data_IF_127393455769
#
_entry.id   IF_127393455769
#
_cell.length_a   1.000
_cell.length_b   1.000
_cell.length_c   1.000
_cell.angle_alpha   90.00
_cell.angle_beta   90.00
_cell.angle_gamma   90.00
#
_symmetry.space_group_name_H-M   'P 1'
#
loop_
_entity.id
_entity.type
_entity.pdbx_description
1 polymer ?
#
# COMPACT_ATOMS: atom_id res chain seq x y z
N UNK A 1 10.11 11.97 12.20
CA UNK A 1 10.44 13.52 11.48
C UNK A 1 9.51 13.93 10.61
N UNK A 2 8.48 13.52 10.04
CA UNK A 2 7.40 13.51 8.95
C UNK A 2 6.04 13.94 9.70
N UNK A 3 6.13 13.52 10.53
CA UNK A 3 4.57 13.48 11.66
C UNK A 3 4.03 14.88 11.61
N UNK A 4 4.63 15.78 11.82
CA UNK A 4 4.21 17.60 12.32
C UNK A 4 4.00 18.40 10.94
N UNK A 5 4.79 17.99 9.94
CA UNK A 5 4.38 18.64 8.52
C UNK A 5 3.28 17.79 7.55
N UNK A 6 2.88 16.55 8.12
CA UNK A 6 1.78 16.05 7.68
C UNK A 6 0.56 16.76 8.52
N UNK A 7 0.93 16.22 9.97
CA UNK A 7 -0.56 17.15 10.68
C UNK A 7 -1.09 18.56 10.36
N UNK A 8 0.18 19.42 9.95
CA UNK A 8 0.34 20.92 9.65
C UNK A 8 -0.20 21.43 8.33
N UNK A 9 -0.30 20.13 7.32
CA UNK A 9 0.01 20.63 6.36
C UNK A 9 -1.56 19.25 5.64
N UNK A 10 -2.82 19.13 6.41
CA UNK A 10 -3.34 18.32 5.94
C UNK A 10 -2.68 16.80 5.31
N UNK A 11 -2.28 16.42 5.15
CA UNK A 11 -1.16 15.18 4.52
C UNK A 11 -1.82 14.10 5.01
N UNK A 12 -2.67 13.36 4.50
CA UNK A 12 -3.01 11.92 4.97
C UNK A 12 -1.72 10.99 4.55
N UNK A 13 -1.76 9.82 5.86
CA UNK A 13 -0.75 9.27 5.27
C UNK A 13 -1.51 7.55 5.97
N UNK A 14 -1.39 7.00 5.10
CA UNK A 14 -2.19 5.66 4.54
C UNK A 14 -0.58 4.35 4.64
N UNK A 15 -0.49 3.18 5.54
CA UNK A 15 0.78 2.66 5.73
C UNK A 15 -0.02 1.34 6.58
N UNK A 16 0.39 0.36 5.38
CA UNK A 16 0.31 -1.35 6.04
C UNK A 16 1.46 -1.56 6.96
N UNK A 17 2.31 -0.77 7.62
CA UNK A 17 3.21 -1.13 9.19
C UNK A 17 2.74 -1.87 10.18
N UNK A 18 1.51 -1.53 10.19
CA UNK A 18 0.65 -2.24 11.04
C UNK A 18 0.73 -3.85 10.57
N UNK A 19 1.45 -4.15 9.90
CA UNK A 19 1.47 -5.65 10.03
C UNK A 19 0.56 -6.78 10.80
N UNK A 20 1.30 -7.73 11.93
CA UNK A 20 0.86 -8.58 12.62
C UNK A 20 -0.01 -7.95 13.91
N UNK A 21 0.50 -6.87 14.21
CA UNK A 21 -0.34 -5.17 15.30
C UNK A 21 -0.38 -4.32 14.71
N UNK A 22 -1.78 -4.00 14.36
CA UNK A 22 -1.95 -2.65 13.75
C UNK A 22 -2.57 -1.49 14.87
N UNK A 23 -3.30 -1.93 16.36
CA UNK A 23 -3.42 -1.44 16.88
C UNK A 23 -1.80 -1.02 18.03
N UNK A 24 -1.23 -1.94 18.31
CA UNK A 24 0.00 -1.66 18.82
C UNK A 24 1.01 -0.71 17.85
N UNK A 25 0.83 -0.55 16.19
CA UNK A 25 1.50 0.39 16.02
C UNK A 25 0.83 1.67 15.77
N UNK A 26 -0.84 1.70 15.86
CA UNK A 26 -1.56 3.43 15.86
C UNK A 26 -1.10 3.27 17.74
N UNK A 27 -0.68 2.56 18.64
CA UNK A 27 -0.69 2.99 20.14
C UNK A 27 1.16 4.05 20.09
N UNK A 28 1.65 2.80 19.04
CA UNK A 28 3.03 3.89 19.02
C UNK A 28 3.60 4.74 18.64
N UNK A 29 2.47 5.16 17.53
CA UNK A 29 2.23 6.56 17.01
C UNK A 29 2.35 7.89 17.94
N UNK A 30 0.86 7.51 18.70
CA UNK A 30 0.48 8.46 20.02
C UNK A 30 1.65 8.76 20.69
N UNK A 31 2.48 7.47 21.47
CA UNK A 31 3.43 7.59 22.07
C UNK A 31 4.40 9.04 21.36
N UNK A 32 4.63 8.17 20.08
CA UNK A 32 6.04 9.24 20.00
C UNK A 32 5.34 10.86 19.54
N UNK A 33 4.03 11.32 19.07
CA UNK A 33 3.54 12.57 19.06
C UNK A 33 3.53 13.01 20.18
N UNK A 34 3.32 12.74 21.32
CA UNK A 34 3.38 13.14 22.48
C UNK A 34 4.96 13.35 22.87
N UNK A 35 5.66 12.67 22.54
CA UNK A 35 7.21 12.50 22.73
C UNK A 35 7.87 13.55 22.43
N UNK A 36 7.41 13.92 21.14
CA UNK A 36 7.99 15.12 19.98
C UNK A 36 7.07 16.56 20.20
N UNK A 37 5.89 16.49 21.16
CA UNK A 37 4.67 17.60 21.62
C UNK A 37 4.20 18.30 20.33
N UNK A 38 4.08 17.46 19.30
CA UNK A 38 3.25 17.36 18.60
C UNK A 38 1.47 17.22 18.84
N UNK A 39 0.59 17.63 17.61
CA UNK A 39 -1.12 17.52 18.35
C UNK A 39 -0.84 15.77 17.89
N UNK A 40 -1.77 15.16 18.77
CA UNK A 40 -2.56 14.05 18.77
C UNK A 40 -3.04 14.10 17.52
N UNK A 41 -2.90 13.11 16.57
CA UNK A 41 -3.19 12.91 15.54
C UNK A 41 -4.22 11.79 15.59
N UNK A 42 -5.49 11.87 14.88
CA UNK A 42 -6.85 10.91 14.67
C UNK A 42 -6.06 9.56 13.83
N UNK A 43 -6.57 8.54 14.81
CA UNK A 43 -5.72 7.22 13.57
C UNK A 43 -6.90 6.18 13.50
N UNK A 44 -7.32 5.86 12.25
CA UNK A 44 -7.88 4.48 11.83
C UNK A 44 -7.17 3.53 11.95
N UNK A 45 -7.74 2.53 12.33
CA UNK A 45 -6.91 1.08 12.08
C UNK A 45 -7.79 0.32 12.05
N UNK A 46 -7.36 -0.52 10.63
CA UNK A 46 -7.91 -1.51 10.28
C UNK A 46 -7.50 -2.95 10.58
N UNK A 47 -8.52 -3.67 10.93
CA UNK A 47 -7.97 -5.02 11.12
C UNK A 47 -9.16 -5.73 10.72
N UNK A 48 -9.22 -7.35 11.02
CA UNK A 48 -9.70 -8.29 10.52
C UNK A 48 -9.39 -8.99 9.51
N UNK A 49 -7.97 -8.89 9.52
CA UNK A 49 -6.87 -9.25 8.69
C UNK A 49 -6.22 -10.90 9.02
N UNK A 50 -6.22 -10.93 10.54
CA UNK A 50 -5.64 -12.13 11.03
C UNK A 50 -6.53 -13.33 11.16
N UNK A 51 -6.72 -14.22 11.07
CA UNK A 51 -7.57 -15.74 10.99
C UNK A 51 -7.02 -16.73 11.80
N UNK A 52 -5.87 -16.37 12.26
CA UNK A 52 -5.44 -17.26 13.56
C UNK A 52 -6.23 -17.94 14.13
N UNK A 53 -7.17 -17.18 15.08
CA UNK A 53 -8.50 -17.60 16.25
C UNK A 53 -9.42 -18.54 15.01
N UNK A 54 -9.18 -18.14 14.10
CA UNK A 54 -10.11 -19.17 13.14
C UNK A 54 -9.96 -20.48 12.65
N UNK A 55 -8.81 -20.77 12.78
CA UNK A 55 -7.59 -21.95 12.05
C UNK A 55 -8.07 -23.14 12.63
N UNK A 56 -9.31 -23.45 13.68
CA UNK A 56 -9.64 -24.48 14.19
C UNK A 56 -11.04 -24.64 13.29
N UNK A 57 -11.21 -24.19 12.18
CA UNK A 57 -12.61 -23.85 11.43
C UNK A 57 -12.27 -25.10 9.98
N UNK A 58 -12.95 -25.96 9.94
CA UNK A 58 -12.92 -26.75 9.25
C UNK A 58 -12.98 -26.51 7.74
N UNK A 59 -13.71 -25.21 7.12
CA UNK A 59 -14.01 -24.80 6.04
C UNK A 59 -12.82 -24.07 5.67
N UNK A 60 -11.95 -23.29 6.44
CA UNK A 60 -10.98 -22.84 5.88
C UNK A 60 -9.09 -23.81 5.61
N UNK A 61 -9.56 -24.65 6.63
CA UNK A 61 -8.59 -25.90 6.53
C UNK A 61 -9.09 -26.74 5.59
N UNK A 62 -10.04 -27.08 5.50
CA UNK A 62 -10.04 -27.68 4.37
C UNK A 62 -10.30 -26.96 2.68
N UNK A 63 -10.25 -26.01 2.61
CA UNK A 63 -9.83 -24.82 1.75
C UNK A 63 -8.40 -25.17 0.55
N UNK A 64 -8.72 -25.17 -0.87
CA UNK A 64 -7.36 -25.66 -1.59
C UNK A 64 -6.50 -24.35 -1.33
N UNK A 65 -5.32 -25.12 -1.21
CA UNK A 65 -4.07 -24.34 -1.58
C UNK A 65 -3.54 -24.05 -2.74
N UNK A 66 -3.08 -22.61 -3.17
CA UNK A 66 -2.45 -22.58 -4.43
C UNK A 66 -1.48 -23.27 -5.13
N UNK A 67 -1.10 -24.25 -4.16
CA UNK A 67 -0.26 -25.41 -4.19
C UNK A 67 0.03 -26.74 -3.93
N UNK A 68 -1.59 -27.03 -3.58
CA UNK A 68 -2.17 -28.05 -3.20
C UNK A 68 -1.36 -28.65 -1.67
N UNK A 69 -0.84 -27.65 -1.35
CA UNK A 69 -0.54 -28.58 0.13
C UNK A 69 -1.58 -28.66 1.65
N UNK A 70 -1.53 -29.72 2.00
CA UNK A 70 -2.32 -30.15 3.05
C UNK A 70 -1.59 -29.57 4.33
N UNK A 71 -2.35 -28.92 5.18
CA UNK A 71 -2.17 -27.96 6.53
C UNK A 71 -2.58 -28.63 7.76
N UNK A 72 -3.30 -29.85 7.40
CA UNK A 72 -4.06 -30.72 8.19
C UNK A 72 -3.30 -30.93 9.78
N UNK A 73 -2.03 -31.03 9.43
CA UNK A 73 -1.04 -31.82 10.32
C UNK A 73 -0.04 -30.74 10.92
N UNK A 74 -0.20 -29.34 10.47
CA UNK A 74 0.92 -28.88 10.82
C UNK A 74 0.60 -27.16 11.78
N UNK A 75 1.50 -27.27 12.66
CA UNK A 75 0.98 -26.17 13.83
C UNK A 75 1.56 -24.77 12.98
N UNK A 76 -0.27 -24.40 12.48
CA UNK A 76 0.12 -23.00 12.02
C UNK A 76 0.06 -21.75 13.25
N UNK A 77 1.07 -20.70 13.06
CA UNK A 77 1.74 -20.34 13.87
C UNK A 77 1.26 -18.72 13.42
N UNK A 78 0.84 -18.64 12.32
CA UNK A 78 0.46 -17.02 11.79
C UNK A 78 -0.43 -17.40 10.38
N UNK A 79 -2.17 -16.68 10.01
CA UNK A 79 -2.74 -16.85 8.99
C UNK A 79 -3.51 -15.33 9.00
N UNK A 80 -3.35 -15.24 7.58
CA UNK A 80 -4.14 -13.40 7.59
C UNK A 80 -4.78 -13.52 5.99
N UNK A 81 -5.45 -12.88 5.71
CA UNK A 81 -6.03 -12.37 4.30
C UNK A 81 -6.08 -11.50 4.04
N UNK A 82 -5.83 -11.12 3.33
CA UNK A 82 -5.44 -9.59 2.40
C UNK A 82 -6.22 -8.87 2.36
N UNK A 83 -6.63 -7.62 3.08
CA UNK A 83 -7.86 -6.83 3.28
C UNK A 83 -7.76 -6.22 1.56
N UNK A 84 -8.53 -5.71 1.30
CA UNK A 84 -9.35 -4.66 -0.31
C UNK A 84 -8.99 -2.91 0.60
N UNK A 85 -9.02 -2.65 -0.83
CA UNK A 85 -9.29 -1.06 -0.66
C UNK A 85 -9.96 -0.47 0.01
N UNK A 86 -11.61 -0.78 0.46
CA UNK A 86 -12.50 -0.19 0.91
C UNK A 86 -12.61 0.21 1.95
N UNK A 87 -11.92 -1.12 2.84
CA UNK A 87 -11.96 -0.38 4.66
C UNK A 87 -10.69 0.73 4.75
N UNK A 88 -10.13 1.20 4.00
CA UNK A 88 -9.43 2.44 3.95
C UNK A 88 -9.95 3.84 3.44
N UNK A 89 -10.79 3.41 2.23
CA UNK A 89 -11.55 4.18 2.17
C UNK A 89 -12.65 4.63 3.43
N UNK A 90 -13.33 4.11 3.88
CA UNK A 90 -14.05 3.87 5.23
C UNK A 90 -13.76 4.96 6.14
N UNK A 91 -12.46 4.06 6.87
CA UNK A 91 -11.63 4.93 7.34
C UNK A 91 -10.82 6.31 7.60
N UNK A 92 -10.79 6.55 6.46
CA UNK A 92 -10.76 8.23 5.68
C UNK A 92 -11.95 9.23 5.69
N UNK A 93 -13.11 8.23 5.66
CA UNK A 93 -14.28 8.58 5.96
C UNK A 93 -14.61 9.20 6.83
N UNK A 94 -13.85 8.89 8.19
CA UNK A 94 -13.95 9.02 9.57
C UNK A 94 -13.17 10.64 10.36
N UNK A 95 -12.74 11.03 8.70
CA UNK A 95 -11.82 12.17 9.19
C UNK A 95 -10.34 12.34 10.18
N UNK A 96 -9.67 10.79 9.48
CA UNK A 96 -8.61 10.67 10.19
C UNK A 96 -7.14 11.17 9.80
N UNK A 97 -6.38 11.36 10.46
CA UNK A 97 -5.12 12.10 9.90
C UNK A 97 -4.30 10.50 9.34
N UNK A 98 -4.05 9.51 9.83
CA UNK A 98 -3.65 8.49 9.76
C UNK A 98 -4.57 6.88 9.50
N UNK A 99 -4.15 6.16 8.49
CA UNK A 99 -4.47 5.16 8.56
C UNK A 99 -3.78 3.82 8.81
N UNK A 100 -3.81 3.56 9.57
CA UNK A 100 -2.93 2.40 10.00
C UNK A 100 -3.81 0.62 9.25
N UNK A 101 -2.97 -0.32 8.38
CA UNK A 101 -3.69 -1.38 7.80
C UNK A 101 -2.82 -2.57 8.47
N UNK A 102 -2.99 -3.99 8.61
CA UNK A 102 -3.03 -5.15 8.69
C UNK A 102 -2.36 -5.32 7.09
N UNK A 103 -2.53 -7.03 6.96
CA UNK A 103 -1.93 -7.68 5.75
C UNK A 103 -3.00 -7.18 4.73
N UNK A 104 -2.66 -6.01 4.29
CA UNK A 104 -3.82 -5.62 3.16
C UNK A 104 -2.94 -5.83 1.19
N UNK A 105 -3.95 -6.00 -0.01
CA UNK A 105 -3.47 -6.24 -1.12
C UNK A 105 -2.68 -4.78 -0.97
N UNK A 106 -1.82 -5.25 -2.20
CA UNK A 106 -0.30 -3.35 -2.08
C UNK A 106 -0.66 -2.43 -2.77
N UNK A 107 -1.99 -2.94 -3.88
CA UNK A 107 -2.25 -1.55 -4.58
C UNK A 107 -3.35 -0.90 -3.72
N UNK A 108 -3.84 -1.56 -2.50
CA UNK A 108 -4.71 -0.88 -1.92
C UNK A 108 -4.60 0.31 -1.07
N UNK A 109 -3.36 0.40 -0.76
CA UNK A 109 -3.13 1.64 0.09
C UNK A 109 -2.75 3.11 -0.89
N UNK A 110 -2.69 3.02 -2.26
CA UNK A 110 -3.42 4.00 -3.54
C UNK A 110 -4.67 3.81 -3.94
N UNK A 111 -5.25 3.05 -4.03
CA UNK A 111 -6.96 2.72 -4.28
C UNK A 111 -7.47 3.02 -2.99
N UNK A 112 -7.75 2.78 -2.30
CA UNK A 112 -8.19 3.55 -0.82
C UNK A 112 -8.38 4.62 -0.99
N UNK A 113 -7.45 5.38 -0.68
CA UNK A 113 -7.47 7.05 -0.57
C UNK A 113 -8.41 7.38 -2.40
N UNK A 114 -7.67 6.70 -3.60
CA UNK A 114 -8.37 7.65 -4.35
C UNK A 114 -10.15 7.12 -4.62
N UNK A 115 -10.71 5.57 -4.00
CA UNK A 115 -12.23 5.38 -3.80
C UNK A 115 -12.75 6.85 -3.07
N UNK A 116 -12.00 7.13 -1.98
CA UNK A 116 -12.46 7.77 -0.99
C UNK A 116 -12.44 9.88 -1.44
N UNK A 117 -11.54 9.91 -2.09
CA UNK A 117 -11.34 11.46 -3.01
C UNK A 117 -12.81 11.41 -3.88
N UNK A 118 -12.97 10.80 -4.60
CA UNK A 118 -13.37 10.53 -5.96
C UNK A 118 -14.57 10.02 -5.87
N UNK A 119 -14.78 9.42 -4.62
CA UNK A 119 -16.59 8.67 -3.87
C UNK A 119 -16.63 7.41 -5.30
N UNK A 120 -15.74 6.87 -5.98
CA UNK A 120 -15.98 5.65 -6.85
C UNK A 120 -16.75 4.67 -6.23
N UNK A 121 -17.37 4.20 -6.96
CA UNK A 121 -18.43 2.84 -6.79
C UNK A 121 -17.92 1.47 -7.14
N UNK A 122 -17.97 0.23 -6.36
CA UNK A 122 -18.10 -1.23 -7.15
C UNK A 122 -18.38 -1.59 -8.42
N UNK A 123 -19.42 -0.63 -9.32
CA UNK A 123 -19.58 -0.81 -10.58
C UNK A 123 -18.67 -0.24 -11.62
N UNK A 124 -17.63 1.03 -10.98
CA UNK A 124 -16.81 1.94 -11.77
C UNK A 124 -15.75 1.29 -12.36
N UNK A 125 -15.82 0.06 -12.99
CA UNK A 125 -14.80 -0.81 -12.57
C UNK A 125 -13.42 -0.61 -13.28
N UNK A 126 -13.80 0.33 -15.07
CA UNK A 126 -12.85 1.01 -15.57
C UNK A 126 -11.84 2.25 -14.49
N UNK A 127 -12.21 2.75 -13.63
CA UNK A 127 -11.78 3.66 -12.78
C UNK A 127 -10.96 3.27 -11.00
N UNK A 128 -11.47 1.74 -11.03
CA UNK A 128 -10.86 0.95 -9.75
C UNK A 128 -10.29 0.23 -10.52
N UNK A 129 -9.95 -0.20 -11.62
CA UNK A 129 -8.59 -0.97 -12.39
C UNK A 129 -7.63 0.38 -12.68
N UNK A 130 -7.84 1.69 -13.27
CA UNK A 130 -6.86 2.45 -12.95
C UNK A 130 -6.32 2.65 -11.36
N UNK A 131 -6.92 3.13 -10.75
CA UNK A 131 -6.41 3.19 -9.38
C UNK A 131 -5.78 1.87 -8.94
N UNK A 132 -6.03 0.75 -9.13
CA UNK A 132 -5.28 -0.58 -8.89
C UNK A 132 -3.91 -0.61 -9.30
N UNK A 133 -4.09 -0.23 -10.84
CA UNK A 133 -2.54 -0.43 -12.36
C UNK A 133 -1.99 0.69 -10.92
N UNK A 134 -2.13 2.27 -10.83
CA UNK A 134 -1.60 3.07 -10.09
C UNK A 134 -1.04 2.46 -8.47
N UNK A 135 -1.89 1.75 -7.55
CA UNK A 135 -1.19 1.21 -6.52
C UNK A 135 0.30 0.15 -6.85
N UNK A 136 0.22 -0.95 -7.67
CA UNK A 136 0.79 -1.59 -8.14
C UNK A 136 2.20 -0.77 -8.77
N UNK A 137 2.22 0.22 -9.42
CA UNK A 137 3.17 0.93 -10.17
C UNK A 137 3.94 1.91 -8.64
N UNK A 138 3.17 2.12 -7.71
CA UNK A 138 3.61 2.90 -6.52
C UNK A 138 4.37 1.81 -5.10
N UNK A 139 3.81 0.68 -5.20
CA UNK A 139 3.77 0.08 -3.88
C UNK A 139 5.76 -0.89 -3.35
N UNK A 140 6.23 -0.93 -4.63
CA UNK A 140 7.64 -1.26 -4.72
C UNK A 140 8.48 0.53 -4.57
N UNK A 141 7.89 1.53 -3.85
CA UNK A 141 8.62 2.25 -4.29
C UNK A 141 9.14 2.82 -5.21
N UNK A 142 10.86 2.92 -4.84
CA UNK A 142 11.36 3.34 -6.26
C UNK A 142 11.76 2.57 -7.19
N UNK A 143 11.33 0.75 -7.13
CA UNK A 143 11.48 0.12 -8.37
C UNK A 143 11.02 1.19 -9.96
N UNK A 144 9.86 1.25 -9.66
CA UNK A 144 9.05 2.16 -10.62
C UNK A 144 10.10 3.25 -11.09
N UNK A 145 10.65 3.92 -10.30
CA UNK A 145 11.44 5.21 -10.61
C UNK A 145 13.26 4.81 -10.97
N UNK A 146 13.22 3.46 -11.28
CA UNK A 146 13.99 3.15 -12.24
C UNK A 146 15.41 1.76 -11.22
N UNK A 147 14.78 2.05 -9.65
CA UNK A 147 16.13 1.29 -8.73
C UNK A 147 15.89 -0.51 -9.16
N UNK A 148 14.58 -1.00 -10.05
CA UNK A 148 14.52 -2.14 -10.39
C UNK A 148 15.04 -2.61 -11.63
N UNK A 149 15.09 -1.75 -12.58
CA UNK A 149 15.60 -1.36 -14.12
C UNK A 149 16.52 -1.67 -14.16
N UNK A 150 17.20 -0.66 -13.12
CA UNK A 150 19.04 -0.39 -12.92
C UNK A 150 19.68 -1.54 -13.59
N UNK A 151 20.41 -1.86 -14.80
CA UNK A 151 21.39 -2.66 -14.95
C UNK A 151 22.43 -1.72 -15.42
N UNK A 152 23.55 -1.66 -14.87
CA UNK A 152 25.13 -0.78 -15.32
C UNK A 152 25.61 -1.06 -16.28
N UNK A 153 25.68 -0.36 -17.81
CA UNK A 153 26.04 -0.50 -18.98
C UNK A 153 24.97 -1.47 -19.87
N UNK A 154 23.80 -1.30 -19.38
CA UNK A 154 23.03 -1.74 -20.41
C UNK A 154 21.93 -0.75 -19.94
N UNK A 155 21.54 -1.04 -19.09
CA UNK A 155 19.87 0.02 -18.73
C UNK A 155 20.59 0.99 -17.41
N UNK A 156 21.23 1.68 -18.11
CA UNK A 156 21.87 2.63 -17.01
C UNK A 156 20.29 3.41 -16.40
N UNK A 157 20.63 3.86 -15.36
CA UNK A 157 19.76 4.79 -14.56
C UNK A 157 20.67 5.80 -13.62
N UNK A 158 20.41 6.82 -13.96
CA UNK A 158 21.07 8.35 -13.72
C UNK A 158 20.63 8.52 -11.73
N UNK A 159 22.09 8.56 -11.19
CA UNK A 159 22.03 8.66 -9.93
C UNK A 159 21.41 8.03 -8.96
N UNK A 160 21.22 6.67 -9.23
CA UNK A 160 20.47 5.99 -8.20
C UNK A 160 20.88 5.80 -6.65
N UNK A 161 22.27 6.24 -6.07
CA UNK A 161 22.26 6.70 -4.62
C UNK A 161 21.49 7.91 -4.28
N UNK A 162 20.19 8.42 -4.84
CA UNK A 162 20.16 9.97 -4.78
C UNK A 162 18.31 9.39 -5.52
N UNK A 163 18.08 8.38 -5.70
CA UNK A 163 16.79 7.80 -6.41
C UNK A 163 15.72 8.33 -5.45
N UNK A 164 14.77 8.89 -6.73
CA UNK A 164 13.61 9.56 -5.93
C UNK A 164 12.54 8.36 -5.71
N UNK A 165 11.91 8.98 -5.12
CA UNK A 165 10.44 7.49 -5.03
C UNK A 165 9.41 8.27 -5.47
N UNK A 166 8.31 7.79 -6.55
CA UNK A 166 7.46 7.91 -7.06
C UNK A 166 6.76 9.06 -6.82
N UNK A 167 5.69 9.60 -7.54
CA UNK A 167 4.30 10.39 -7.07
C UNK A 167 3.53 10.19 -8.24
N UNK A 168 2.60 9.64 -8.00
CA UNK A 168 1.59 9.69 -8.42
C UNK A 168 0.19 11.05 -8.69
N UNK A 169 0.29 11.23 -9.93
CA UNK A 169 -0.67 12.52 -9.78
C UNK A 169 -1.83 11.64 -10.49
N UNK A 170 -3.29 12.16 -10.08
CA UNK A 170 -4.50 11.20 -10.52
C UNK A 170 -5.38 12.73 -10.43
N UNK A 171 -6.33 12.20 -11.79
CA UNK A 171 -7.22 13.10 -12.32
C UNK A 171 -8.60 12.00 -12.26
N UNK A 172 -9.59 12.87 -11.78
CA UNK A 172 -10.94 12.42 -11.95
C UNK A 172 -11.72 11.57 -12.88
N UNK A 173 -11.10 11.35 -13.72
CA UNK A 173 -11.55 10.68 -15.10
C UNK A 173 -10.92 9.47 -14.69
N UNK A 174 -9.93 9.18 -14.07
CA UNK A 174 -8.92 8.40 -13.75
C UNK A 174 -7.86 8.38 -14.96
N UNK A 175 -7.34 9.02 -14.88
CA UNK A 175 -6.18 9.20 -15.76
C UNK A 175 -5.24 9.86 -14.69
N UNK A 176 -3.81 8.92 -14.73
CA UNK A 176 -2.65 9.63 -14.01
C UNK A 176 -1.39 9.75 -14.41
N UNK A 177 -0.62 10.42 -14.20
CA UNK A 177 0.84 10.46 -14.02
C UNK A 177 1.78 10.03 -12.99
N UNK A 178 3.14 9.14 -13.49
CA UNK A 178 3.58 8.96 -12.23
C UNK A 178 4.72 9.78 -12.79
N UNK A 179 5.66 10.22 -11.48
CA UNK A 179 6.66 10.85 -11.56
C UNK A 179 7.46 11.28 -10.12
N UNK A 180 8.58 11.85 -10.00
CA UNK A 180 9.17 11.28 -8.77
C UNK A 180 9.61 13.36 -8.75
N UNK A 181 9.97 13.31 -7.47
CA UNK A 181 10.58 14.53 -6.60
C UNK A 181 11.71 15.64 -7.50
N UNK A 182 11.71 16.70 -8.30
CA UNK A 182 12.71 17.09 -9.02
C UNK A 182 13.83 17.04 -8.27
N UNK A 183 15.20 17.32 -8.67
CA UNK A 183 16.37 17.38 -8.51
C UNK A 183 16.61 15.47 -7.80
N UNK A 184 16.09 14.64 -7.81
CA UNK A 184 16.36 13.32 -7.78
C UNK A 184 16.95 12.51 -8.69
N UNK A 185 17.78 12.05 -8.50
CA UNK A 185 17.97 10.67 -9.16
C UNK A 185 16.78 9.65 -9.86
N UNK A 186 17.33 8.39 -10.36
CA UNK A 186 15.89 7.59 -10.95
C UNK A 186 15.78 7.96 -12.49
N UNK A 187 14.80 7.06 -13.13
CA UNK A 187 14.60 7.58 -14.31
C UNK A 187 13.06 6.94 -14.42
N UNK A 188 12.18 7.69 -14.60
CA UNK A 188 10.70 7.49 -14.97
C UNK A 188 10.78 7.69 -16.97
N UNK A 189 10.61 6.39 -16.61
CA UNK A 189 9.97 5.96 -18.56
C UNK A 189 9.31 4.84 -18.91
N UNK A 190 8.87 5.02 -19.88
CA UNK A 190 7.98 3.96 -20.32
C UNK A 190 8.72 2.51 -20.43
N UNK A 191 9.77 2.33 -19.93
CA UNK A 191 11.06 0.90 -20.26
C UNK A 191 10.51 0.54 -18.24
N UNK A 192 10.68 1.21 -17.51
CA UNK A 192 10.82 1.42 -15.83
C UNK A 192 9.52 1.30 -15.79
N UNK A 193 8.21 1.50 -15.93
CA UNK A 193 7.14 1.30 -15.61
C UNK A 193 6.42 0.61 -16.43
N UNK A 194 7.15 -0.30 -17.76
CA UNK A 194 6.77 -1.44 -17.67
C UNK A 194 6.77 -2.87 -17.11
N UNK A 195 8.52 -2.43 -16.80
CA UNK A 195 8.97 -3.23 -16.26
C UNK A 195 8.32 -3.52 -14.46
N UNK A 196 7.64 -2.42 -14.06
CA UNK A 196 6.76 -2.56 -12.59
C UNK A 196 5.38 -2.94 -12.72
N UNK A 197 5.40 -2.77 -14.37
CA UNK A 197 3.74 -3.66 -14.65
C UNK A 197 4.02 -4.71 -14.68
N UNK A 198 4.60 -5.63 -15.05
CA UNK A 198 5.43 -7.37 -15.44
C UNK A 198 5.85 -7.74 -14.23
N UNK A 199 6.07 -6.98 -12.83
CA UNK A 199 6.53 -7.38 -11.94
C UNK A 199 5.80 -8.24 -10.57
N UNK A 200 6.07 -9.47 -10.56
CA UNK A 200 4.84 -10.15 -9.89
C UNK A 200 3.96 -10.68 -10.61
N UNK A 201 3.83 -10.41 -11.98
CA UNK A 201 2.74 -10.76 -12.71
C UNK A 201 2.86 -12.44 -13.17
N UNK A 202 1.99 -13.18 -13.16
CA UNK A 202 2.48 -14.45 -13.35
C UNK A 202 1.69 -15.29 -14.56
N UNK A 203 1.67 -16.04 -14.76
CA UNK A 203 1.09 -17.03 -15.84
C UNK A 203 -0.13 -17.37 -14.83
N UNK A 204 -1.13 -17.05 -15.64
CA UNK A 204 -2.46 -17.81 -14.50
C UNK A 204 -3.02 -19.15 -14.84
#
# INVERSE_FOLDING_TARGET
PILDDCLENNIKIISNIGAANPIGAAKRIIEISKKQNTRKPKIGVVVGDDLLEYMSDTEILDSPTMEGLDFSNNNITAANVYLGAQPIADALAKDVDIVIVGRTVDSALALGPLIYEYGWKQKDLDLLGSGTICGHLLECGAQVTGAYFADPGFKDVPNLANVGFPIAEFSDDGSFVITKPEGTGGLVSKATITEQLLYETHDP
#
